data_IF_976958229846
#
_entry.id   IF_976958229846
#
_cell.length_a   1.000
_cell.length_b   1.000
_cell.length_c   1.000
_cell.angle_alpha   90.00
_cell.angle_beta   90.00
_cell.angle_gamma   90.00
#
_symmetry.space_group_name_H-M   'P 1'
#
loop_
_entity.id
_entity.type
_entity.pdbx_description
1 polymer ?
#
# COMPACT_ATOMS: atom_id res chain seq x y z
N UNK A 1 9.21 36.54 -2.01
CA UNK A 1 8.31 35.71 -3.06
C UNK A 1 8.24 34.30 -2.98
N UNK A 2 7.10 33.42 -2.49
CA UNK A 2 6.74 31.70 -2.19
C UNK A 2 6.17 31.25 -3.48
N UNK A 3 7.25 30.93 -4.33
CA UNK A 3 6.91 29.88 -5.33
C UNK A 3 6.59 28.68 -5.25
N UNK A 4 5.94 28.33 -4.06
CA UNK A 4 5.60 26.36 -4.05
C UNK A 4 4.33 26.68 -5.24
N UNK A 5 4.76 26.11 -6.30
CA UNK A 5 4.18 25.52 -7.95
C UNK A 5 3.01 24.81 -7.30
N UNK A 6 2.05 24.74 -7.30
CA UNK A 6 1.20 23.84 -6.86
C UNK A 6 0.94 22.63 -8.12
N UNK A 7 0.57 21.55 -8.08
CA UNK A 7 0.21 20.66 -8.81
C UNK A 7 -0.29 21.03 -10.21
N UNK A 8 0.04 21.35 -11.41
CA UNK A 8 -0.96 21.76 -12.55
C UNK A 8 -2.05 21.22 -13.06
N UNK A 9 -2.86 21.39 -13.01
CA UNK A 9 -4.45 21.05 -13.62
C UNK A 9 -4.32 19.48 -13.56
N UNK A 10 -5.91 18.72 -12.48
CA UNK A 10 -5.99 18.05 -12.41
C UNK A 10 -6.51 16.63 -13.55
N UNK A 11 -6.31 17.32 -14.36
CA UNK A 11 -6.28 16.52 -15.75
C UNK A 11 -4.97 15.47 -16.11
N UNK A 12 -4.07 15.40 -15.44
CA UNK A 12 -3.01 15.10 -16.16
C UNK A 12 -1.76 14.14 -14.95
N UNK A 13 -2.81 13.86 -14.21
CA UNK A 13 -2.53 13.01 -12.88
C UNK A 13 -3.49 11.16 -12.80
N UNK A 14 -2.17 10.58 -12.78
CA UNK A 14 -3.01 9.28 -12.72
C UNK A 14 -3.59 8.46 -11.20
N UNK A 15 -4.50 8.60 -10.86
CA UNK A 15 -5.49 8.21 -10.08
C UNK A 15 -5.42 6.66 -9.50
N UNK A 16 -4.53 6.36 -8.49
CA UNK A 16 -4.75 5.03 -8.39
C UNK A 16 -5.41 4.89 -6.90
N UNK A 17 -6.82 4.55 -6.65
CA UNK A 17 -7.89 3.89 -5.59
C UNK A 17 -7.28 2.82 -5.05
N UNK A 18 -7.22 3.01 -3.62
CA UNK A 18 -6.59 1.92 -2.83
C UNK A 18 -7.95 1.26 -1.80
N UNK A 19 -8.07 -0.07 -1.95
CA UNK A 19 -9.34 -0.92 -1.34
C UNK A 19 -8.79 -2.06 -0.21
N UNK A 20 -9.90 -2.56 0.75
CA UNK A 20 -9.35 -3.05 1.47
C UNK A 20 -10.88 -4.22 1.54
N UNK A 21 -10.31 -5.60 2.26
CA UNK A 21 -11.50 -6.79 2.47
C UNK A 21 -11.17 -6.97 3.78
N UNK A 22 -12.14 -5.89 4.45
CA UNK A 22 -11.62 -6.22 6.28
C UNK A 22 -12.80 -7.57 6.94
N UNK A 23 -13.43 -8.24 6.28
CA UNK A 23 -13.85 -9.15 6.30
C UNK A 23 -13.29 -10.41 7.46
N UNK A 24 -11.74 -10.24 6.92
CA UNK A 24 -10.78 -11.22 8.18
C UNK A 24 -9.49 -10.09 8.29
N UNK A 25 -9.42 -10.63 9.97
CA UNK A 25 -8.12 -9.80 10.73
C UNK A 25 -7.07 -10.36 10.44
N UNK A 26 -7.21 -11.85 9.73
CA UNK A 26 -5.67 -12.71 9.74
C UNK A 26 -5.66 -13.01 8.02
N UNK A 27 -6.71 -12.29 7.31
CA UNK A 27 -6.32 -12.68 5.87
C UNK A 27 -6.81 -10.57 5.34
N UNK A 28 -6.27 -10.06 6.02
CA UNK A 28 -6.31 -8.39 5.35
C UNK A 28 -5.15 -8.58 4.11
N UNK A 29 -6.10 -7.98 3.13
CA UNK A 29 -5.56 -7.96 1.94
C UNK A 29 -5.68 -6.20 1.50
N UNK A 30 -5.13 -5.58 0.86
CA UNK A 30 -5.18 -4.17 0.31
C UNK A 30 -4.87 -4.38 -1.24
N UNK A 31 -5.37 -3.84 -1.83
CA UNK A 31 -5.82 -3.94 -3.71
C UNK A 31 -5.89 -1.95 -3.82
N UNK A 32 -4.82 -2.36 -4.93
CA UNK A 32 -4.15 -0.92 -6.07
C UNK A 32 -5.47 -0.96 -7.57
N UNK A 33 -5.83 -0.58 -7.90
CA UNK A 33 -7.00 0.22 -9.22
C UNK A 33 -6.75 0.63 -10.01
N UNK A 34 -6.81 0.61 -11.45
CA UNK A 34 -6.52 1.90 -12.35
C UNK A 34 -7.47 2.63 -12.08
N UNK A 35 -8.92 2.35 -11.49
CA UNK A 35 -9.63 3.72 -11.32
C UNK A 35 -10.51 3.12 -10.42
N UNK A 36 -11.49 4.18 -9.99
CA UNK A 36 -13.20 3.96 -9.39
C UNK A 36 -14.03 3.07 -9.89
N UNK A 37 -13.79 2.80 -10.52
CA UNK A 37 -14.72 2.27 -11.69
C UNK A 37 -14.43 0.89 -11.50
N UNK A 38 -13.38 0.32 -11.71
CA UNK A 38 -12.36 -1.21 -11.54
C UNK A 38 -13.03 -1.46 -10.36
N UNK A 39 -12.43 -0.62 -9.07
CA UNK A 39 -12.42 -1.20 -7.72
C UNK A 39 -14.27 -1.26 -7.66
N UNK A 40 -14.81 -0.08 -7.91
CA UNK A 40 -16.40 -0.65 -7.47
C UNK A 40 -16.87 -2.33 -8.46
N UNK A 41 -16.41 -2.32 -9.75
CA UNK A 41 -16.80 -3.77 -10.63
C UNK A 41 -16.17 -5.07 -9.60
N UNK A 42 -14.60 -4.80 -8.88
CA UNK A 42 -14.05 -5.61 -8.13
C UNK A 42 -15.24 -5.83 -6.85
N UNK A 43 -15.50 -4.86 -6.43
CA UNK A 43 -16.22 -4.74 -5.09
C UNK A 43 -17.41 -5.92 -5.76
N UNK A 44 -18.25 -5.07 -6.30
CA UNK A 44 -19.70 -5.72 -7.10
C UNK A 44 -19.73 -7.23 -7.13
N UNK A 45 -18.67 -7.85 -7.50
CA UNK A 45 -18.47 -9.36 -7.94
C UNK A 45 -17.85 -9.92 -6.73
N UNK A 46 -18.00 -9.35 -5.57
CA UNK A 46 -17.34 -9.72 -4.41
C UNK A 46 -15.99 -10.66 -4.32
N UNK A 47 -15.10 -9.88 -5.23
CA UNK A 47 -13.66 -10.36 -5.35
C UNK A 47 -13.19 -11.62 -6.13
N UNK A 48 -14.38 -11.85 -6.92
CA UNK A 48 -14.41 -12.84 -7.79
C UNK A 48 -14.48 -12.46 -9.62
N UNK A 49 -13.32 -12.58 -10.00
CA UNK A 49 -12.90 -12.68 -11.57
C UNK A 49 -13.65 -13.28 -12.50
N UNK A 50 -13.59 -14.66 -11.65
CA UNK A 50 -13.90 -15.68 -12.43
C UNK A 50 -15.36 -15.66 -13.24
N UNK A 51 -16.35 -15.01 -12.62
CA UNK A 51 -17.92 -14.77 -12.89
C UNK A 51 -17.77 -13.59 -13.98
N UNK A 52 -18.74 -14.32 -15.08
CA UNK A 52 -19.28 -13.29 -15.77
C UNK A 52 -19.95 -12.10 -15.27
N UNK A 53 -19.68 -10.82 -16.35
CA UNK A 53 -19.71 -9.36 -15.89
C UNK A 53 -18.82 -9.29 -14.99
N UNK A 54 -17.84 -9.77 -13.88
CA UNK A 54 -17.30 -9.54 -13.03
C UNK A 54 -15.90 -8.06 -13.65
N UNK A 55 -15.55 -8.45 -14.79
CA UNK A 55 -14.62 -8.02 -15.89
C UNK A 55 -15.32 -7.35 -16.54
N UNK A 56 -15.11 -6.65 -17.18
CA UNK A 56 -15.02 -5.18 -18.21
C UNK A 56 -13.88 -5.30 -19.26
N UNK A 57 -14.47 -5.43 -20.71
CA UNK A 57 -13.19 -4.98 -21.45
C UNK A 57 -13.26 -3.77 -21.77
N UNK A 58 -12.84 -2.55 -22.14
CA UNK A 58 -12.42 -1.25 -22.74
C UNK A 58 -12.01 -1.59 -24.16
N UNK A 59 -12.60 -0.09 -24.73
CA UNK A 59 -12.18 -0.04 -26.05
C UNK A 59 -10.75 -0.09 -26.42
N UNK A 60 -9.96 0.20 -25.57
CA UNK A 60 -8.35 0.39 -25.62
C UNK A 60 -7.80 -1.14 -25.07
N UNK A 61 -8.81 -2.23 -25.29
CA UNK A 61 -8.50 -3.74 -24.55
C UNK A 61 -8.29 -4.01 -23.37
N UNK A 62 -8.07 -2.97 -22.50
CA UNK A 62 -7.78 -2.68 -20.97
C UNK A 62 -9.31 -3.60 -20.37
N UNK A 63 -8.47 -3.83 -19.56
CA UNK A 63 -9.48 -4.91 -18.06
C UNK A 63 -9.68 -4.16 -17.12
N UNK A 64 -11.26 -3.72 -16.54
CA UNK A 64 -11.32 -3.32 -15.52
C UNK A 64 -12.15 -4.18 -14.68
N UNK A 65 -11.97 -3.69 -13.60
CA UNK A 65 -12.75 -5.21 -11.97
C UNK A 65 -11.42 -6.17 -11.71
N UNK A 66 -10.22 -5.93 -12.26
CA UNK A 66 -9.15 -6.72 -11.88
C UNK A 66 -8.06 -5.86 -10.74
N UNK A 67 -7.57 -6.03 -10.06
CA UNK A 67 -6.76 -5.41 -9.20
C UNK A 67 -4.94 -4.97 -10.31
N UNK A 68 -5.00 -3.89 -10.07
CA UNK A 68 -3.69 -3.87 -10.38
C UNK A 68 -2.17 -4.39 -9.54
N UNK A 69 -2.45 -3.98 -8.35
CA UNK A 69 -1.23 -5.27 -7.22
C UNK A 69 -2.63 -5.68 -6.11
N UNK A 70 -2.03 -7.02 -5.27
CA UNK A 70 -2.47 -7.21 -3.78
C UNK A 70 -1.52 -6.89 -2.81
N UNK A 71 -1.05 -6.69 -1.90
CA UNK A 71 -0.73 -6.16 -0.81
C UNK A 71 -1.03 -7.30 0.41
N UNK A 72 -0.05 -8.37 1.10
CA UNK A 72 -0.75 -9.27 1.74
C UNK A 72 0.56 -9.25 3.01
N UNK A 73 -0.38 -10.10 4.24
CA UNK A 73 0.62 -10.32 5.26
C UNK A 73 1.58 -11.54 4.90
N UNK A 74 2.32 -11.55 4.78
CA UNK A 74 3.56 -13.04 4.36
C UNK A 74 3.35 -14.00 6.00
N UNK A 75 2.46 -14.89 5.83
CA UNK A 75 2.43 -16.34 6.58
C UNK A 75 4.01 -16.55 7.02
N UNK A 76 4.93 -15.68 7.19
CA UNK A 76 6.00 -16.38 7.59
C UNK A 76 6.29 -16.39 9.52
N UNK A 77 7.05 -17.12 10.32
CA UNK A 77 7.22 -16.86 11.54
C UNK A 77 6.97 -15.24 12.13
N UNK A 78 7.20 -13.94 11.34
CA UNK A 78 6.71 -13.09 11.86
C UNK A 78 5.69 -12.53 12.14
N UNK A 79 4.22 -13.69 11.46
CA UNK A 79 2.86 -13.59 11.97
C UNK A 79 3.14 -14.19 13.46
N UNK A 80 3.98 -14.92 13.62
CA UNK A 80 3.40 -15.72 14.95
C UNK A 80 4.17 -14.68 16.51
N UNK A 81 5.36 -13.99 15.74
CA UNK A 81 5.64 -13.47 16.80
C UNK A 81 5.88 -11.72 16.08
N UNK A 82 4.72 -11.72 17.33
CA UNK A 82 4.56 -9.93 17.26
C UNK A 82 3.76 -9.25 16.36
N UNK A 83 2.45 -8.82 16.39
CA UNK A 83 1.86 -7.85 14.91
C UNK A 83 2.60 -6.69 14.56
N UNK A 84 3.56 -6.32 15.39
CA UNK A 84 4.55 -5.10 15.39
C UNK A 84 5.21 -5.30 13.84
N UNK A 85 5.09 -6.44 13.49
CA UNK A 85 6.80 -7.15 12.73
C UNK A 85 6.21 -7.74 11.28
N UNK A 86 5.30 -7.64 10.83
CA UNK A 86 4.50 -8.40 10.02
C UNK A 86 5.39 -8.05 8.56
N UNK A 87 6.29 -8.78 7.78
CA UNK A 87 6.44 -8.93 6.46
C UNK A 87 5.27 -8.44 5.39
N UNK A 88 5.46 -7.89 4.51
CA UNK A 88 4.37 -8.01 3.63
C UNK A 88 4.92 -8.71 2.02
N UNK A 89 4.06 -8.90 1.39
CA UNK A 89 4.31 -9.36 0.17
C UNK A 89 2.92 -8.48 -1.00
N UNK A 90 3.87 -7.78 -1.84
CA UNK A 90 3.04 -7.09 -2.62
C UNK A 90 3.21 -8.14 -4.50
N UNK A 91 1.85 -8.23 -4.45
CA UNK A 91 1.72 -8.92 -6.09
C UNK A 91 1.43 -7.71 -6.98
N UNK A 92 1.69 -8.19 -8.08
CA UNK A 92 1.15 -7.23 -9.46
C UNK A 92 0.39 -8.66 -9.88
N UNK A 93 -1.14 -8.07 -10.45
CA UNK A 93 -1.40 -8.60 -11.69
C UNK A 93 -1.51 -8.86 -13.36
N UNK A 94 -1.23 -9.73 -13.28
CA UNK A 94 -1.13 -9.96 -14.95
C UNK A 94 -2.28 -10.68 -15.76
N UNK A 95 -2.41 -9.95 -16.73
CA UNK A 95 -3.32 -10.97 -18.04
C UNK A 95 -2.99 -11.22 -19.05
N UNK A 96 -3.57 -12.55 -19.54
CA UNK A 96 -2.70 -13.69 -20.38
C UNK A 96 -3.96 -13.80 -21.09
N UNK A 97 -4.04 -13.78 -22.55
CA UNK A 97 -4.88 -14.62 -23.62
C UNK A 97 -4.87 -16.07 -22.69
N UNK A 98 -6.36 -16.64 -22.62
CA UNK A 98 -6.23 -18.51 -22.07
C UNK A 98 -6.33 -19.10 -23.12
N UNK A 99 -6.28 -18.94 -24.29
CA UNK A 99 -5.98 -19.86 -25.77
C UNK A 99 -4.57 -20.17 -25.51
N UNK A 100 -4.61 -21.50 -25.26
CA UNK A 100 -2.74 -22.11 -25.40
C UNK A 100 -2.70 -21.82 -27.02
N UNK A 101 -3.07 -22.16 -28.43
CA UNK A 101 -3.05 -21.64 -29.45
C UNK A 101 -2.41 -20.00 -30.11
N UNK A 102 -2.63 -18.83 -29.12
CA UNK A 102 -2.54 -18.12 -28.93
C UNK A 102 -0.85 -17.47 -29.25
N UNK A 103 -0.90 -16.94 -30.45
CA UNK A 103 0.46 -17.07 -31.02
C UNK A 103 1.46 -15.75 -29.78
N UNK A 104 1.04 -15.16 -29.36
CA UNK A 104 1.11 -13.79 -28.15
C UNK A 104 1.37 -14.59 -26.95
N UNK A 105 0.85 -15.93 -26.58
CA UNK A 105 0.56 -16.26 -24.82
C UNK A 105 1.94 -16.83 -24.61
N UNK A 106 2.82 -17.37 -25.82
CA UNK A 106 4.18 -17.82 -24.91
C UNK A 106 5.35 -16.81 -24.45
N UNK A 107 4.89 -15.81 -25.69
CA UNK A 107 5.92 -14.64 -25.32
C UNK A 107 5.13 -13.71 -24.15
N UNK A 108 4.03 -13.44 -23.90
CA UNK A 108 3.62 -12.91 -22.59
C UNK A 108 4.04 -13.62 -21.36
N UNK A 109 3.99 -14.43 -21.56
CA UNK A 109 4.21 -15.85 -20.21
C UNK A 109 5.55 -15.53 -20.33
N UNK A 110 6.68 -15.41 -21.50
CA UNK A 110 8.12 -15.52 -20.60
C UNK A 110 8.42 -14.43 -20.43
N UNK A 111 7.79 -13.17 -20.78
CA UNK A 111 8.26 -11.90 -20.62
C UNK A 111 7.37 -11.43 -19.09
N UNK A 112 6.29 -11.98 -18.76
CA UNK A 112 5.52 -11.66 -17.17
C UNK A 112 5.60 -12.53 -16.29
N UNK A 113 6.13 -13.89 -16.88
CA UNK A 113 5.87 -14.82 -15.81
C UNK A 113 7.27 -16.57 -15.44
N UNK A 114 7.80 -15.90 -16.48
CA UNK A 114 9.05 -16.66 -16.47
C UNK A 114 10.39 -16.16 -15.61
N UNK A 115 10.72 -17.05 -14.76
CA UNK A 115 11.86 -16.93 -13.40
C UNK A 115 11.36 -16.03 -12.46
N UNK A 116 10.08 -15.57 -12.25
CA UNK A 116 9.49 -15.14 -11.09
C UNK A 116 8.54 -16.08 -10.67
N UNK A 117 8.45 -15.98 -8.66
CA UNK A 117 7.18 -16.55 -8.19
C UNK A 117 5.78 -15.50 -8.69
N UNK A 118 5.08 -17.03 -8.98
CA UNK A 118 3.61 -16.48 -9.33
C UNK A 118 2.67 -17.26 -8.96
N UNK A 119 1.54 -17.15 -8.84
CA UNK A 119 0.01 -17.75 -9.03
C UNK A 119 -0.74 -17.57 -9.75
N UNK A 120 -1.46 -18.77 -9.98
CA UNK A 120 -2.57 -18.41 -10.47
C UNK A 120 -4.00 -18.33 -10.06
N UNK A 121 -4.87 -17.34 -10.76
CA UNK A 121 -5.69 -16.69 -9.59
C UNK A 121 -7.15 -17.52 -10.53
N UNK A 122 -7.42 -17.31 -11.74
CA UNK A 122 -8.89 -17.95 -12.08
C UNK A 122 -8.26 -18.00 -14.23
N UNK A 123 -9.27 -18.33 -14.32
CA UNK A 123 -10.01 -18.04 -16.01
C UNK A 123 -11.19 -16.96 -15.74
N UNK A 124 -11.19 -16.11 -16.66
CA UNK A 124 -12.39 -15.74 -17.07
C UNK A 124 -13.28 -16.02 -18.77
N UNK A 125 -13.72 -16.97 -18.37
CA UNK A 125 -14.32 -17.55 -20.12
C UNK A 125 -14.79 -16.68 -21.05
N UNK A 126 -15.55 -15.74 -20.16
CA UNK A 126 -16.74 -14.42 -21.19
C UNK A 126 -15.60 -13.68 -21.59
N UNK A 127 -14.21 -13.05 -21.39
CA UNK A 127 -13.36 -12.22 -22.15
C UNK A 127 -12.05 -13.39 -22.79
N UNK A 128 -12.20 -14.99 -22.25
CA UNK A 128 -10.91 -15.58 -22.78
C UNK A 128 -9.57 -15.25 -22.27
N UNK A 129 -9.69 -14.68 -20.95
CA UNK A 129 -8.26 -14.98 -20.41
C UNK A 129 -7.98 -15.32 -18.95
N UNK A 130 -6.53 -15.68 -19.08
CA UNK A 130 -6.08 -16.44 -17.47
C UNK A 130 -5.26 -14.88 -16.69
N UNK A 131 -5.56 -14.78 -15.42
CA UNK A 131 -5.11 -14.05 -14.59
C UNK A 131 -4.22 -14.85 -13.51
N UNK A 132 -3.23 -14.38 -13.34
CA UNK A 132 -2.35 -14.00 -12.78
C UNK A 132 -2.08 -13.15 -11.68
N UNK A 133 -0.99 -13.59 -10.70
CA UNK A 133 -0.42 -12.66 -9.60
C UNK A 133 0.85 -13.29 -9.32
N UNK A 134 2.13 -12.54 -9.32
CA UNK A 134 3.13 -12.35 -9.81
C UNK A 134 4.07 -11.48 -8.33
N UNK A 135 4.63 -12.11 -7.61
CA UNK A 135 5.58 -11.56 -6.12
C UNK A 135 6.54 -9.90 -7.23
N UNK A 136 6.01 -9.04 -6.68
CA UNK A 136 6.95 -7.44 -7.30
C UNK A 136 7.73 -6.91 -6.18
N UNK A 137 7.08 -7.04 -4.82
CA UNK A 137 8.14 -6.64 -4.06
C UNK A 137 8.10 -7.68 -2.84
N UNK A 138 8.81 -7.94 -1.89
CA UNK A 138 8.70 -8.38 -0.40
C UNK A 138 9.25 -7.32 0.46
N UNK A 139 8.35 -7.19 1.31
CA UNK A 139 8.54 -5.71 2.74
C UNK A 139 8.84 -6.25 3.12
N UNK A 140 10.47 -6.14 3.85
CA UNK A 140 10.81 -6.89 5.31
C UNK A 140 10.44 -5.61 6.23
N UNK A 141 10.16 -5.57 7.36
CA UNK A 141 10.46 -4.55 8.67
C UNK A 141 11.00 -5.19 9.38
N UNK A 142 11.94 -4.32 9.66
CA UNK A 142 13.07 -4.40 10.59
C UNK A 142 13.18 -4.00 11.73
N UNK A 143 12.47 -4.51 12.66
CA UNK A 143 12.13 -4.15 14.30
C UNK A 143 12.74 -4.68 14.99
N UNK A 144 13.82 -4.47 16.82
CA UNK A 144 14.31 -5.29 17.38
C UNK A 144 13.19 -5.40 18.20
N UNK A 145 13.91 -6.81 19.09
CA UNK A 145 13.21 -7.73 20.07
C UNK A 145 11.96 -6.94 21.01
N UNK A 146 13.00 -5.57 21.52
CA UNK A 146 13.07 -4.81 22.38
C UNK A 146 13.58 -3.58 22.26
N UNK A 147 13.27 -2.90 21.30
CA UNK A 147 13.77 -1.90 20.42
C UNK A 147 12.56 -0.78 20.85
N UNK A 148 13.17 0.51 21.94
CA UNK A 148 13.06 1.53 22.32
C UNK A 148 13.34 2.64 21.22
N UNK A 149 13.64 1.89 19.91
CA UNK A 149 13.71 2.80 18.74
C UNK A 149 12.97 3.92 18.40
N UNK A 150 13.54 4.67 18.13
CA UNK A 150 12.84 6.23 17.64
C UNK A 150 12.53 5.73 15.58
N UNK A 151 13.11 5.21 15.30
CA UNK A 151 13.02 5.30 13.91
C UNK A 151 12.44 3.78 14.01
N UNK A 152 11.87 3.43 12.62
CA UNK A 152 11.25 2.04 12.38
C UNK A 152 11.46 2.02 10.79
N UNK A 153 12.30 0.91 10.03
CA UNK A 153 12.65 1.10 8.72
C UNK A 153 11.50 -0.27 7.83
N UNK A 154 11.14 0.36 7.02
CA UNK A 154 10.99 -0.78 5.90
C UNK A 154 11.83 -0.98 4.58
N UNK A 155 11.99 -2.27 4.31
CA UNK A 155 12.98 -2.26 3.22
C UNK A 155 12.09 -3.02 2.27
N UNK A 156 11.61 -2.68 1.42
CA UNK A 156 10.97 -3.17 -0.18
C UNK A 156 11.73 -3.02 -1.24
N UNK A 157 11.92 -4.80 -1.24
CA UNK A 157 12.57 -5.55 -1.84
C UNK A 157 12.21 -5.70 -3.32
N UNK A 158 12.48 -5.13 -4.38
CA UNK A 158 12.31 -5.33 -5.89
C UNK A 158 13.42 -6.15 -6.54
N UNK A 159 13.42 -6.87 -7.53
CA UNK A 159 14.49 -7.37 -8.09
C UNK A 159 15.81 -7.04 -8.76
N UNK A 160 16.03 -5.64 -8.92
CA UNK A 160 16.92 -5.34 -9.31
C UNK A 160 17.69 -3.80 -8.23
N UNK A 161 16.40 -3.12 -7.21
CA UNK A 161 16.82 -2.41 -6.70
C UNK A 161 15.80 -2.13 -5.43
N UNK A 162 16.39 -2.06 -4.33
CA UNK A 162 15.08 -2.18 -2.87
C UNK A 162 15.31 -0.39 -2.80
N UNK A 163 14.06 -0.46 -1.77
CA UNK A 163 13.39 1.52 -1.85
C UNK A 163 13.64 0.90 -0.10
N UNK A 164 14.10 1.75 0.85
CA UNK A 164 14.33 1.86 2.04
C UNK A 164 13.31 2.64 2.49
N UNK A 165 11.73 2.71 3.08
CA UNK A 165 11.54 3.77 4.09
C UNK A 165 11.67 3.53 5.78
N UNK A 166 12.29 4.76 5.86
CA UNK A 166 12.77 4.94 7.36
C UNK A 166 11.72 6.07 8.23
N UNK A 167 10.92 5.79 8.63
CA UNK A 167 9.36 6.56 9.71
C UNK A 167 10.10 6.47 10.87
N UNK A 168 10.49 7.90 11.22
CA UNK A 168 10.70 8.45 12.80
C UNK A 168 9.78 8.80 13.21
N UNK A 169 10.03 9.07 14.50
CA UNK A 169 8.49 8.53 16.00
C UNK A 169 8.24 10.66 15.74
N UNK A 170 9.35 11.19 15.39
CA UNK A 170 9.18 12.41 16.42
C UNK A 170 8.68 13.49 14.89
N UNK A 171 9.05 12.97 13.81
CA UNK A 171 9.16 13.55 12.55
C UNK A 171 7.98 13.43 11.63
N UNK A 172 7.65 15.02 10.86
CA UNK A 172 6.57 14.87 10.17
C UNK A 172 6.61 14.36 8.80
N UNK A 173 7.64 13.76 8.46
CA UNK A 173 7.87 12.69 7.64
C UNK A 173 8.83 11.24 7.34
N UNK A 174 8.25 10.85 6.47
CA UNK A 174 9.03 9.55 5.81
C UNK A 174 10.46 9.84 5.35
N UNK A 175 11.58 9.42 5.72
CA UNK A 175 12.65 9.43 4.93
C UNK A 175 12.76 7.66 3.76
N UNK A 176 13.16 7.89 2.30
CA UNK A 176 12.90 7.29 1.50
C UNK A 176 14.21 7.15 0.79
N UNK A 177 14.50 6.19 0.57
CA UNK A 177 15.75 5.83 0.18
C UNK A 177 16.18 4.77 -1.07
N UNK A 178 16.10 5.03 -2.58
CA UNK A 178 16.06 4.03 -3.37
C UNK A 178 17.04 4.96 -4.77
N UNK A 179 17.24 4.07 -5.78
CA UNK A 179 17.50 4.57 -6.90
C UNK A 179 17.08 5.97 -7.80
N UNK A 180 15.65 4.99 -7.85
CA UNK A 180 14.68 6.22 -8.64
C UNK A 180 14.23 7.13 -7.24
N UNK A 181 14.68 6.97 -6.01
CA UNK A 181 13.72 8.36 -4.65
C UNK A 181 15.19 8.43 -4.28
N UNK A 182 16.16 9.11 -4.69
CA UNK A 182 17.41 9.65 -3.98
C UNK A 182 16.85 10.58 -2.71
N UNK A 183 17.45 10.81 -1.49
CA UNK A 183 16.98 11.88 -0.72
C UNK A 183 15.29 12.23 -0.47
N UNK A 184 14.51 11.26 -1.05
CA UNK A 184 12.69 11.88 -1.04
C UNK A 184 12.61 11.51 -0.12
N UNK A 185 11.34 12.01 0.72
CA UNK A 185 10.47 11.94 1.72
C UNK A 185 8.68 11.74 1.78
N UNK A 186 8.32 11.46 1.75
CA UNK A 186 6.73 11.68 2.29
C UNK A 186 6.47 12.45 3.34
N UNK A 187 6.09 13.66 3.06
CA UNK A 187 5.90 14.77 3.77
C UNK A 187 4.21 14.56 4.39
N UNK A 188 3.83 14.08 5.57
CA UNK A 188 2.63 14.16 6.19
C UNK A 188 2.25 15.90 6.32
N UNK A 189 1.24 15.84 5.63
CA UNK A 189 0.39 16.91 5.93
C UNK A 189 -0.96 17.05 6.28
N UNK A 190 -1.69 17.66 7.27
CA UNK A 190 -3.22 17.80 7.63
C UNK A 190 -3.38 16.85 8.42
N UNK A 191 -2.10 16.33 9.39
CA UNK A 191 -2.95 15.80 10.39
C UNK A 191 -4.32 16.09 11.15
N UNK A 192 -5.27 16.25 10.93
CA UNK A 192 -6.68 16.80 11.35
C UNK A 192 -7.36 15.99 12.68
N UNK A 193 -6.74 14.53 12.93
CA UNK A 193 -7.02 13.73 14.27
C UNK A 193 -5.92 12.76 13.81
N UNK A 194 -5.41 12.28 15.22
CA UNK A 194 -5.13 10.75 15.32
C UNK A 194 -6.01 9.83 15.75
N UNK A 195 -7.25 9.58 14.64
CA UNK A 195 -8.19 8.78 14.68
C UNK A 195 -8.04 7.11 14.16
N UNK A 196 -7.95 6.59 15.17
CA UNK A 196 -7.77 5.28 14.74
C UNK A 196 -8.82 4.25 14.82
N UNK A 197 -8.98 3.50 13.63
CA UNK A 197 -10.15 2.99 13.39
C UNK A 197 -9.72 1.55 12.47
N UNK A 198 -9.85 0.10 13.30
CA UNK A 198 -9.82 -1.39 12.35
C UNK A 198 -8.49 -1.06 12.04
N UNK A 199 -7.33 -0.71 13.12
CA UNK A 199 -6.01 -0.97 12.91
C UNK A 199 -4.78 0.09 12.10
N UNK A 200 -6.05 1.41 11.41
CA UNK A 200 -5.55 2.24 10.30
C UNK A 200 -5.87 3.76 10.95
N UNK A 201 -4.81 4.44 10.73
CA UNK A 201 -5.02 5.32 10.53
C UNK A 201 -5.60 6.79 9.73
N UNK A 202 -6.69 7.16 9.91
CA UNK A 202 -7.41 8.40 8.86
C UNK A 202 -7.06 9.87 9.53
N UNK A 203 -7.51 10.30 7.65
CA UNK A 203 -7.23 11.60 7.73
C UNK A 203 -5.72 12.23 7.85
N UNK A 204 -4.94 11.54 7.01
CA UNK A 204 -3.34 11.55 6.71
C UNK A 204 -3.29 12.23 4.95
N UNK A 205 -3.08 13.13 4.76
CA UNK A 205 -2.44 13.28 3.45
C UNK A 205 -0.66 13.20 3.44
N UNK A 206 -0.89 12.37 2.23
CA UNK A 206 1.01 12.30 2.40
C UNK A 206 1.35 12.57 1.15
N UNK A 207 2.52 14.07 0.62
CA UNK A 207 3.32 14.42 -0.31
C UNK A 207 4.39 13.97 -0.50
N UNK A 208 4.63 12.98 -1.85
CA UNK A 208 5.82 12.69 -1.74
C UNK A 208 6.66 13.48 -2.87
N UNK A 209 7.79 13.81 -1.60
CA UNK A 209 8.74 15.55 -1.97
C UNK A 209 10.29 14.94 -2.67
N UNK A 210 10.59 14.64 -3.72
CA UNK A 210 12.26 14.82 -4.38
C UNK A 210 13.28 15.16 -3.75
N UNK A 211 14.35 15.01 -4.18
CA UNK A 211 15.57 15.84 -3.61
C UNK A 211 15.59 17.06 -3.95
N UNK A 212 14.79 17.31 -5.37
CA UNK A 212 14.81 18.88 -5.97
C UNK A 212 13.57 19.65 -4.98
N UNK A 213 13.13 18.92 -4.40
CA UNK A 213 11.68 19.69 -3.69
C UNK A 213 10.59 19.49 -4.48
N UNK A 214 10.18 19.05 -5.79
CA UNK A 214 9.28 18.56 -6.25
C UNK A 214 8.11 17.64 -6.01
N UNK A 215 7.25 17.76 -5.78
CA UNK A 215 6.12 17.09 -5.18
C UNK A 215 5.46 16.24 -6.43
N UNK A 216 5.64 14.71 -6.66
CA UNK A 216 5.34 13.83 -7.61
C UNK A 216 4.13 12.88 -7.20
N UNK A 217 3.52 12.87 -5.78
CA UNK A 217 2.81 12.11 -5.46
C UNK A 217 2.06 12.56 -4.50
N UNK A 218 0.30 12.09 -4.50
CA UNK A 218 -0.37 12.82 -3.28
C UNK A 218 -1.19 11.38 -2.79
N UNK A 219 -0.99 10.91 -1.95
CA UNK A 219 -1.83 9.92 -1.11
C UNK A 219 -3.03 10.56 -0.22
N UNK A 220 -3.90 10.38 -0.42
CA UNK A 220 -5.20 11.50 0.30
C UNK A 220 -5.80 9.97 1.09
N UNK A 221 -6.34 9.56 2.28
CA UNK A 221 -7.09 9.51 2.72
C UNK A 221 -8.20 9.72 3.78
N UNK A 222 -8.40 11.10 3.53
CA UNK A 222 -9.60 12.00 4.32
C UNK A 222 -11.06 11.26 4.00
N UNK A 223 -11.73 11.00 2.81
CA UNK A 223 -12.43 10.93 2.84
C UNK A 223 -12.82 8.94 2.65
N UNK A 224 -11.89 8.38 3.55
CA UNK A 224 -12.14 6.83 4.01
C UNK A 224 -13.68 7.00 4.71
N UNK A 225 -14.49 5.82 4.78
CA UNK A 225 -15.74 5.54 4.85
C UNK A 225 -15.83 6.08 6.13
N UNK A 226 -16.16 6.63 7.39
CA UNK A 226 -16.12 6.67 8.96
C UNK A 226 -16.85 7.75 9.25
N UNK A 227 -17.64 8.33 8.14
CA UNK A 227 -19.33 9.46 8.92
C UNK A 227 -20.07 8.10 8.97
N UNK A 228 -19.94 7.54 10.22
CA UNK A 228 -21.03 7.11 11.07
C UNK A 228 -21.84 5.55 10.74
N UNK A 229 -20.97 4.89 10.30
CA UNK A 229 -21.56 3.48 9.97
C UNK A 229 -20.54 2.01 9.97
N UNK A 230 -20.49 1.37 11.16
CA UNK A 230 -19.61 0.68 12.01
C UNK A 230 -19.80 -0.68 11.02
N UNK A 231 -19.90 -1.11 9.89
CA UNK A 231 -20.59 -2.35 9.36
C UNK A 231 -20.34 -2.95 8.07
N UNK A 232 -20.00 -1.65 7.40
CA UNK A 232 -19.20 -1.94 5.56
C UNK A 232 -17.74 -2.22 5.59
N UNK A 233 -17.68 -3.64 6.26
CA UNK A 233 -16.29 -4.91 5.77
C UNK A 233 -15.81 -4.54 4.84
N UNK A 234 -15.67 -3.60 4.05
CA UNK A 234 -14.96 -3.78 2.62
C UNK A 234 -14.99 -1.65 2.38
N UNK A 235 -13.80 -1.32 2.19
CA UNK A 235 -13.35 -0.47 2.53
C UNK A 235 -12.87 0.64 1.83
N UNK A 236 -13.01 1.45 0.86
CA UNK A 236 -12.20 2.60 0.31
C UNK A 236 -11.05 3.13 1.16
N UNK A 237 -9.67 3.01 0.80
CA UNK A 237 -8.43 3.60 1.91
C UNK A 237 -7.87 4.55 1.45
N UNK A 238 -8.27 5.06 0.18
CA UNK A 238 -7.86 6.50 0.05
C UNK A 238 -7.49 6.63 -1.91
N UNK A 239 -7.37 7.91 -1.98
CA UNK A 239 -6.21 7.40 -3.85
C UNK A 239 -5.37 8.20 -3.46
N UNK A 240 -4.51 7.55 -4.68
CA UNK A 240 -2.74 7.94 -4.70
C UNK A 240 -2.97 8.60 -6.04
N UNK A 241 -2.55 9.69 -6.03
CA UNK A 241 -2.63 11.16 -7.24
C UNK A 241 -0.84 10.94 -7.70
N UNK A 242 -0.77 10.48 -9.01
CA UNK A 242 0.92 10.62 -9.14
C UNK A 242 0.81 11.80 -10.49
N UNK A 243 1.71 12.57 -10.37
CA UNK A 243 1.71 13.56 -11.16
C UNK A 243 2.61 12.92 -12.61
N UNK A 244 1.84 13.16 -13.64
CA UNK A 244 2.71 12.71 -14.89
C UNK A 244 3.76 13.61 -15.67
N UNK A 245 5.06 13.05 -14.59
CA UNK A 245 6.12 13.88 -14.94
C UNK A 245 7.09 13.27 -16.06
N UNK A 246 6.43 12.25 -16.10
CA UNK A 246 6.34 11.58 -18.48
C UNK A 246 5.56 10.54 -18.63
N UNK A 247 4.97 11.84 -19.46
CA UNK A 247 3.79 11.68 -20.49
C UNK A 247 3.74 10.17 -20.74
N UNK A 248 2.37 9.33 -20.35
CA UNK A 248 2.09 8.32 -19.89
C UNK A 248 1.81 8.19 -21.94
N UNK A 249 2.84 7.42 -22.83
CA UNK A 249 1.70 6.78 -23.73
C UNK A 249 1.12 5.60 -22.35
N UNK A 250 -0.16 5.40 -22.95
CA UNK A 250 -1.05 5.64 -23.99
C UNK A 250 -2.72 5.85 -24.29
N UNK A 251 -2.88 6.94 -24.39
CA UNK A 251 -3.81 7.28 -25.09
C UNK A 251 -3.88 8.51 -26.19
N UNK A 252 -2.85 8.44 -27.12
CA UNK A 252 -2.74 7.15 -28.40
C UNK A 252 -1.45 6.84 -28.65
N UNK A 253 -1.39 5.50 -29.65
CA UNK A 253 -0.59 5.51 -30.41
C UNK A 253 -1.32 4.84 -31.60
N UNK A 254 -1.18 4.94 -32.56
CA UNK A 254 -2.57 4.99 -33.53
C UNK A 254 -2.08 2.77 -33.96
N UNK A 255 -1.93 2.36 -32.86
CA UNK A 255 -1.81 0.96 -33.25
C UNK A 255 -2.64 0.52 -32.39
N UNK A 256 -3.95 -0.25 -32.86
CA UNK A 256 -5.10 -0.79 -31.85
C UNK A 256 -4.45 -1.62 -30.88
N UNK A 257 -4.07 -1.50 -29.83
CA UNK A 257 -3.63 -2.13 -28.89
C UNK A 257 -4.72 -3.54 -28.79
N UNK A 258 -4.55 -4.55 -29.25
CA UNK A 258 -5.41 -5.87 -28.85
C UNK A 258 -5.21 -6.32 -27.60
N UNK A 259 -4.15 -5.97 -26.77
CA UNK A 259 -4.51 -7.06 -25.95
C UNK A 259 -4.27 -6.12 -24.39
N UNK A 260 -4.72 -6.45 -23.35
CA UNK A 260 -4.44 -6.08 -21.98
C UNK A 260 -2.94 -5.64 -21.85
N UNK A 261 -2.53 -4.82 -21.63
CA UNK A 261 -0.96 -3.89 -21.21
C UNK A 261 -0.81 -4.43 -19.98
N UNK A 262 -0.13 -5.14 -19.57
CA UNK A 262 0.35 -5.46 -17.90
C UNK A 262 1.54 -4.67 -17.97
N UNK A 263 2.11 -3.66 -18.63
CA UNK A 263 3.15 -2.64 -18.39
C UNK A 263 2.67 -1.19 -18.37
N UNK A 264 0.98 -1.11 -18.22
CA UNK A 264 0.60 -0.12 -18.32
C UNK A 264 1.20 1.36 -17.46
N UNK A 265 1.76 0.98 -16.27
CA UNK A 265 2.56 2.16 -15.54
C UNK A 265 3.98 1.73 -15.46
N UNK A 266 4.73 3.44 -15.31
CA UNK A 266 6.10 3.32 -15.26
C UNK A 266 6.32 2.53 -14.18
N UNK A 267 7.96 1.94 -13.86
CA UNK A 267 8.42 1.78 -12.80
C UNK A 267 8.65 2.43 -12.02
N UNK A 268 8.63 4.11 -12.00
CA UNK A 268 8.18 5.01 -11.20
C UNK A 268 6.71 4.78 -10.02
N UNK A 269 6.00 4.92 -11.03
CA UNK A 269 4.18 4.70 -11.01
C UNK A 269 4.02 3.44 -10.00
N UNK A 270 4.49 2.13 -10.35
CA UNK A 270 4.46 1.05 -9.69
C UNK A 270 5.19 1.39 -7.99
N UNK A 271 6.81 1.58 -8.41
CA UNK A 271 7.33 1.54 -6.79
C UNK A 271 6.25 2.73 -5.98
N UNK A 272 6.03 3.94 -6.33
CA UNK A 272 5.51 4.74 -5.68
C UNK A 272 3.99 3.68 -5.05
N UNK A 273 3.04 3.21 -5.97
CA UNK A 273 2.18 2.27 -5.28
C UNK A 273 2.82 1.65 -4.45
N UNK A 274 3.48 0.61 -4.71
CA UNK A 274 4.27 0.03 -3.25
C UNK A 274 4.48 0.54 -1.92
N UNK A 275 5.24 1.97 -2.47
CA UNK A 275 5.34 2.58 -0.83
C UNK A 275 3.77 3.17 -0.21
N UNK A 276 3.33 2.87 -1.06
CA UNK A 276 1.68 3.79 -0.35
C UNK A 276 1.18 2.83 0.42
N UNK A 277 1.25 1.57 0.17
CA UNK A 277 0.94 -0.17 0.40
C UNK A 277 1.97 0.10 2.01
N UNK A 278 2.27 0.56 2.14
CA UNK A 278 3.72 0.76 3.56
C UNK A 278 3.35 1.55 4.42
N UNK A 279 2.74 2.93 3.78
CA UNK A 279 2.20 3.67 4.19
C UNK A 279 0.80 2.89 5.04
N UNK A 280 -0.10 2.42 4.21
CA UNK A 280 -1.40 2.16 4.83
C UNK A 280 -1.05 1.21 5.66
N UNK A 281 -0.20 0.05 5.42
CA UNK A 281 0.02 -0.96 6.51
C UNK A 281 0.50 -0.79 7.76
N UNK A 282 1.47 0.34 7.73
CA UNK A 282 2.21 1.04 8.94
C UNK A 282 0.75 0.84 10.21
N UNK A 283 1.27 0.87 10.88
CA UNK A 283 0.99 1.08 12.27
C UNK A 283 1.32 2.32 13.13
N UNK A 284 1.19 3.28 13.42
CA UNK A 284 1.64 3.97 13.60
C UNK A 284 1.75 3.85 15.20
N UNK A 285 2.81 3.70 16.07
CA UNK A 285 2.93 3.78 17.63
C UNK A 285 2.90 4.49 18.76
N UNK A 286 2.00 5.55 17.94
CA UNK A 286 2.39 6.63 19.46
C UNK A 286 1.09 6.31 20.87
N UNK A 287 0.30 5.13 20.11
CA UNK A 287 -0.93 4.84 21.61
C UNK A 287 0.21 4.41 22.64
N UNK A 288 1.19 3.06 22.37
CA UNK A 288 1.81 3.17 23.63
C UNK A 288 2.77 3.90 24.34
N UNK A 289 3.75 4.95 23.92
CA UNK A 289 4.76 5.86 24.53
C UNK A 289 3.37 6.88 25.23
N UNK A 290 2.40 7.02 24.56
CA UNK A 290 1.49 8.14 25.57
C UNK A 290 1.02 7.51 26.47
N UNK A 291 0.93 6.42 26.58
CA UNK A 291 -0.05 5.27 27.96
C UNK A 291 1.00 4.95 28.58
N UNK A 292 2.19 5.07 28.28
CA UNK A 292 3.51 4.96 29.53
C UNK A 292 3.45 6.29 30.12
N UNK A 293 3.78 6.88 29.80
CA UNK A 293 3.77 8.40 30.43
C UNK A 293 2.74 8.94 30.53
N UNK A 294 1.44 8.62 30.03
CA UNK A 294 -0.05 9.40 30.89
C UNK A 294 -0.68 8.77 31.93
N UNK A 295 -0.09 7.15 32.22
CA UNK A 295 0.03 6.75 33.93
C UNK A 295 0.32 6.91 34.56
N UNK A 296 1.73 7.96 34.08
CA UNK A 296 2.61 8.46 35.44
C UNK A 296 2.03 9.87 35.66
N UNK A 297 1.16 10.08 35.90
CA UNK A 297 1.04 11.10 36.59
C UNK A 297 -0.37 10.88 38.00
N UNK A 298 0.29 10.38 38.73
CA UNK A 298 -0.94 9.93 40.57
C UNK A 298 0.07 9.25 41.25
N UNK A 299 0.99 8.11 41.03
CA UNK A 299 2.32 7.57 42.06
C UNK A 299 3.20 7.22 41.69
N UNK A 300 4.25 7.50 42.39
CA UNK A 300 5.31 6.91 42.13
C UNK A 300 5.92 5.56 43.36
N UNK A 301 6.10 4.24 42.38
CA UNK A 301 5.97 3.41 43.06
C UNK A 301 7.69 3.03 43.53
N UNK A 302 8.00 3.43 44.31
CA UNK A 302 9.58 3.32 45.14
C UNK A 302 9.82 1.61 45.66
N UNK A 303 10.65 1.02 45.31
CA UNK A 303 10.79 0.00 46.29
C UNK A 303 11.33 -0.16 47.43
N UNK A 304 10.96 -0.41 47.96
CA UNK A 304 11.11 -0.76 49.85
C UNK A 304 11.24 -2.12 50.01
N UNK A 305 12.42 -2.02 50.84
CA UNK A 305 13.15 -3.70 51.42
C UNK A 305 12.75 -3.60 52.64
N UNK A 306 11.84 -4.41 53.13
CA UNK A 306 11.20 -4.54 54.65
C UNK A 306 11.51 -5.89 55.08
N UNK A 307 11.92 -6.74 55.95
CA UNK A 307 12.31 -8.10 56.48
C UNK A 307 13.24 -8.83 55.03
N UNK A 308 13.92 -7.84 54.58
CA UNK A 308 14.48 -8.83 53.22
C UNK A 308 13.49 -8.88 51.62
N UNK A 309 12.12 -8.79 51.90
CA UNK A 309 11.14 -8.97 51.18
C UNK A 309 10.98 -7.49 49.80
N UNK A 310 11.11 -7.43 48.70
CA UNK A 310 11.20 -6.49 48.25
C UNK A 310 9.21 -5.72 47.93
N UNK A 311 9.06 -4.82 48.40
CA UNK A 311 7.65 -4.73 48.12
C UNK A 311 7.57 -3.01 47.82
N UNK A 312 6.62 -2.69 46.60
CA UNK A 312 6.06 -1.64 46.26
C UNK A 312 5.38 -1.01 46.72
N UNK A 313 5.61 0.53 47.48
CA UNK A 313 5.10 1.07 48.24
C UNK A 313 4.47 2.42 47.30
N UNK A 314 3.21 2.57 47.06
CA UNK A 314 3.02 4.36 46.43
C UNK A 314 3.13 5.33 47.34
N UNK A 315 3.95 6.28 46.95
CA UNK A 315 4.20 7.45 47.44
C UNK A 315 3.51 8.71 46.91
N UNK A 316 2.29 8.97 47.23
CA UNK A 316 1.74 9.94 46.80
C UNK A 316 3.05 11.54 46.29
N UNK A 317 3.24 12.58 45.37
CA UNK A 317 3.55 13.59 45.43
C UNK A 317 2.36 14.39 45.96
#
# INVERSE_FOLDING_TARGET
MSQYDFIYDDASSIKVPFYTELRSMFNKRFYAFSSMESMELFEKSQNKMDKPSSIQRLDNSQYIGIPLFECRMKKDASYIFNKKRNNLIIYKYIVLPNDENDTQRKHLMSVFLENKEYEFVCNNEEHKISIYKVVYSEVNNKSGMLSMATARTYTLKFRNDPIVMTFLTYDDYVQVEGSLFPNSKWIYNDNLGDVKIDDFFMEDNFKLMLEDKSIVCEFDNKDRSNKWVRHTLDEYMGLLKIADNTNPPAFPSNEKVQYHDNSLLSEFSEKAICMTFVLIARQKYRLRAMRVTGQNNGYSMTPTIINGTIVLVPHVI
#
